data_IF_808220575900
#
_entry.id   IF_808220575900
#
_cell.length_a   1.000
_cell.length_b   1.000
_cell.length_c   1.000
_cell.angle_alpha   90.00
_cell.angle_beta   90.00
_cell.angle_gamma   90.00
#
_symmetry.space_group_name_H-M   'P 1'
#
loop_
_entity.id
_entity.type
_entity.pdbx_description
1 polymer ?
#
# COMPACT_ATOMS: atom_id res chain seq x y z
N UNK A 1 24.57 0.77 -6.32
CA UNK A 1 24.97 0.96 -7.92
C UNK A 1 23.44 0.87 -8.57
N UNK A 2 23.16 1.80 -9.34
CA UNK A 2 21.67 1.86 -9.65
C UNK A 2 21.48 0.86 -10.63
N UNK A 3 19.69 0.00 -10.39
CA UNK A 3 19.32 -1.01 -10.94
C UNK A 3 18.48 -0.25 -11.96
N UNK A 4 19.06 0.17 -13.59
CA UNK A 4 17.75 0.78 -14.24
C UNK A 4 17.06 -0.84 -14.85
N UNK A 5 17.46 -1.42 -14.79
CA UNK A 5 16.49 -2.45 -14.92
C UNK A 5 16.27 -3.63 -14.27
N UNK A 6 15.19 -4.55 -14.15
CA UNK A 6 14.95 -5.69 -13.07
C UNK A 6 13.93 -6.73 -13.54
N UNK A 7 14.16 -8.16 -13.73
CA UNK A 7 13.97 -9.10 -13.95
C UNK A 7 12.92 -9.94 -13.15
N UNK A 8 12.26 -10.94 -13.36
CA UNK A 8 11.25 -12.07 -12.96
C UNK A 8 12.65 -12.78 -11.43
N UNK A 9 13.39 -12.83 -11.16
CA UNK A 9 13.59 -13.27 -10.06
C UNK A 9 14.03 -11.80 -9.27
N UNK A 10 14.37 -10.50 -9.49
CA UNK A 10 14.47 -9.69 -9.01
C UNK A 10 13.06 -9.29 -8.10
N UNK A 11 11.36 -9.30 -9.34
CA UNK A 11 10.47 -9.47 -9.00
C UNK A 11 10.48 -9.86 -7.64
N UNK A 12 10.69 -11.53 -7.70
CA UNK A 12 10.37 -12.30 -7.10
C UNK A 12 11.14 -11.88 -5.48
N UNK A 13 12.01 -11.64 -5.42
CA UNK A 13 12.97 -11.50 -4.44
C UNK A 13 12.28 -10.34 -3.65
N UNK A 14 11.98 -9.13 -4.22
CA UNK A 14 11.31 -8.05 -4.12
C UNK A 14 10.19 -8.50 -3.29
N UNK A 15 9.07 -8.76 -4.07
CA UNK A 15 8.25 -9.70 -3.34
C UNK A 15 8.36 -10.39 -2.31
N UNK A 16 9.13 -11.64 -2.11
CA UNK A 16 9.71 -12.29 -0.76
C UNK A 16 9.51 -11.04 0.64
N UNK A 17 10.55 -10.23 0.25
CA UNK A 17 10.61 -9.22 1.27
C UNK A 17 9.26 -8.10 1.68
N UNK A 18 8.67 -7.80 0.72
CA UNK A 18 7.34 -7.48 1.11
C UNK A 18 6.58 -8.31 1.99
N UNK A 19 6.57 -9.69 1.98
CA UNK A 19 5.62 -10.71 2.22
C UNK A 19 6.05 -10.68 4.01
N UNK A 20 7.74 -10.82 3.51
CA UNK A 20 8.01 -10.43 5.02
C UNK A 20 8.07 -9.73 6.11
N UNK A 21 7.95 -8.11 5.28
CA UNK A 21 7.92 -7.14 6.09
C UNK A 21 6.06 -7.38 6.57
N UNK A 22 5.39 -7.79 5.42
CA UNK A 22 3.54 -7.40 6.27
C UNK A 22 4.17 -8.61 7.47
N UNK A 23 4.01 -9.88 7.02
CA UNK A 23 4.46 -10.80 8.44
C UNK A 23 4.90 -10.12 9.09
N UNK A 24 6.13 -9.55 9.85
CA UNK A 24 6.54 -8.68 10.78
C UNK A 24 5.68 -7.71 11.70
N UNK A 25 4.82 -7.05 10.70
CA UNK A 25 4.00 -6.10 11.16
C UNK A 25 2.23 -6.49 11.29
N UNK A 26 1.63 -7.78 11.38
CA UNK A 26 0.63 -8.28 11.34
C UNK A 26 -0.50 -7.64 12.71
N UNK A 27 0.18 -7.65 13.54
CA UNK A 27 -0.48 -7.12 14.89
C UNK A 27 -0.80 -5.20 14.32
N UNK A 28 0.10 -4.91 14.27
CA UNK A 28 -0.07 -3.70 13.98
C UNK A 28 -0.88 -3.07 12.91
N UNK A 29 -0.87 -4.26 11.82
CA UNK A 29 -1.90 -3.87 10.76
C UNK A 29 -3.25 -3.92 11.16
N UNK A 30 -3.49 -5.32 12.41
CA UNK A 30 -4.21 -5.40 12.70
C UNK A 30 -5.15 -4.38 13.62
N UNK A 31 -4.13 -3.18 14.18
CA UNK A 31 -4.70 -2.33 15.44
C UNK A 31 -5.01 -1.07 14.46
N UNK A 32 -4.68 -1.36 12.87
CA UNK A 32 -5.18 -0.17 12.11
C UNK A 32 -6.73 0.22 11.76
N UNK A 33 -7.03 -1.15 12.01
CA UNK A 33 -8.51 -0.84 11.20
C UNK A 33 -9.67 -0.26 12.64
N UNK A 34 -9.71 0.51 11.92
CA UNK A 34 -10.87 2.25 13.05
C UNK A 34 -12.19 1.79 12.22
N UNK A 35 -12.31 1.27 11.83
CA UNK A 35 -13.74 1.61 10.57
C UNK A 35 -14.44 0.40 10.22
N UNK A 36 -16.03 0.33 9.94
CA UNK A 36 -16.81 0.17 11.06
C UNK A 36 -16.61 -0.16 12.53
N UNK A 37 -15.98 -1.30 12.22
CA UNK A 37 -15.67 -2.12 13.40
C UNK A 37 -14.49 -2.61 13.41
N UNK A 38 -13.69 -2.17 14.13
CA UNK A 38 -12.18 -3.55 14.80
C UNK A 38 -12.22 -4.88 14.54
N UNK A 39 -12.31 -5.57 13.76
CA UNK A 39 -12.80 -6.94 13.76
C UNK A 39 -10.82 -7.98 13.83
N UNK A 40 -9.89 -6.96 13.85
CA UNK A 40 -8.40 -7.16 14.80
C UNK A 40 -8.45 -8.23 13.42
N UNK A 41 -8.55 -9.01 12.31
CA UNK A 41 -7.84 -9.20 11.01
C UNK A 41 -7.16 -9.02 9.62
N UNK A 42 -7.22 -7.69 9.85
CA UNK A 42 -6.91 -7.32 8.56
C UNK A 42 -4.96 -7.35 7.79
N UNK A 43 -4.11 -7.26 9.15
CA UNK A 43 -3.05 -7.96 9.16
C UNK A 43 -3.02 -9.02 8.75
N UNK A 44 -3.59 -9.83 9.57
CA UNK A 44 -4.05 -11.48 9.07
C UNK A 44 -4.66 -11.91 7.69
N UNK A 45 -5.54 -11.55 7.81
CA UNK A 45 -6.18 -11.45 6.29
C UNK A 45 -4.99 -11.30 4.81
N UNK A 46 -4.31 -9.74 4.83
CA UNK A 46 -3.47 -9.63 4.19
C UNK A 46 -2.12 -10.87 4.04
N UNK A 47 -1.90 -11.05 5.60
CA UNK A 47 -0.65 -11.65 5.92
C UNK A 47 -1.12 -13.09 4.69
N UNK A 48 -2.00 -13.97 5.28
CA UNK A 48 -2.51 -14.94 4.11
C UNK A 48 -2.62 -14.68 3.18
N UNK A 49 -2.89 -13.94 2.63
CA UNK A 49 -3.30 -13.24 0.77
C UNK A 49 -1.97 -13.87 0.30
N UNK A 50 -1.30 -12.64 0.74
CA UNK A 50 0.32 -12.67 0.18
C UNK A 50 1.26 -13.50 0.12
N UNK A 51 1.27 -14.87 1.24
CA UNK A 51 1.86 -15.81 1.45
C UNK A 51 1.61 -16.85 0.27
N UNK A 52 -0.32 -16.93 -0.21
CA UNK A 52 -0.64 -17.79 -1.09
C UNK A 52 -0.19 -17.12 -2.10
N UNK A 53 -0.23 -15.79 -2.15
CA UNK A 53 0.50 -15.40 -3.95
C UNK A 53 1.97 -15.74 -4.04
N UNK A 54 2.92 -15.55 -2.77
CA UNK A 54 4.02 -16.33 -2.83
C UNK A 54 4.09 -17.26 -3.11
N UNK A 55 3.94 -18.45 -2.18
CA UNK A 55 3.86 -19.81 -3.23
C UNK A 55 3.26 -19.91 -4.49
N UNK A 56 2.70 -19.52 -5.16
CA UNK A 56 2.32 -19.13 -6.58
C UNK A 56 3.23 -19.23 -7.44
N UNK A 57 3.77 -17.57 -6.97
CA UNK A 57 5.53 -17.16 -7.24
C UNK A 57 6.72 -17.79 -7.49
N UNK A 58 7.08 -18.34 -6.62
CA UNK A 58 8.16 -19.69 -6.22
C UNK A 58 8.05 -20.76 -7.28
N UNK A 59 6.53 -21.41 -7.66
CA UNK A 59 6.60 -22.23 -8.50
C UNK A 59 7.07 -22.00 -9.97
N UNK A 60 6.83 -20.70 -10.28
CA UNK A 60 7.51 -20.22 -11.77
C UNK A 60 9.01 -19.39 -11.59
N UNK A 61 9.64 -19.64 -10.39
CA UNK A 61 10.72 -19.04 -10.22
C UNK A 61 11.84 -18.95 -11.55
N UNK A 62 12.54 -17.88 -11.93
CA UNK A 62 13.19 -18.17 -12.98
C UNK A 62 12.66 -17.57 -14.03
N UNK A 63 11.32 -17.16 -14.55
CA UNK A 63 10.65 -17.24 -15.52
C UNK A 63 11.15 -15.43 -15.48
N UNK A 64 9.93 -14.97 -16.93
CA UNK A 64 10.03 -14.32 -17.07
C UNK A 64 9.04 -12.85 -16.08
N UNK A 65 9.49 -11.60 -15.80
CA UNK A 65 8.78 -10.92 -15.01
C UNK A 65 7.50 -10.36 -15.22
N UNK A 66 7.08 -10.80 -16.45
CA UNK A 66 5.04 -10.83 -16.63
C UNK A 66 4.76 -12.27 -16.40
N UNK A 67 5.61 -13.28 -16.12
CA UNK A 67 4.77 -14.51 -15.69
C UNK A 67 4.44 -14.77 -14.18
N UNK A 68 5.95 -14.12 -13.53
CA UNK A 68 5.72 -13.69 -12.03
C UNK A 68 4.90 -12.89 -11.47
N UNK A 69 4.45 -11.90 -12.29
CA UNK A 69 3.58 -10.89 -11.76
C UNK A 69 2.08 -11.59 -11.98
N UNK A 70 1.72 -12.76 -13.21
CA UNK A 70 0.86 -12.97 -13.30
C UNK A 70 0.67 -14.32 -12.43
N UNK A 71 1.66 -14.71 -11.75
CA UNK A 71 1.28 -16.11 -10.79
C UNK A 71 1.18 -15.31 -9.12
N UNK A 72 1.63 -14.33 -9.24
CA UNK A 72 1.37 -13.23 -7.71
C UNK A 72 0.39 -13.18 -7.89
N UNK A 73 -0.89 -12.71 -8.96
CA UNK A 73 -2.26 -12.34 -8.88
C UNK A 73 -2.77 -13.55 -9.03
N UNK A 74 -2.28 -14.17 -9.47
CA UNK A 74 -3.40 -15.44 -9.27
C UNK A 74 -3.14 -16.03 -7.81
N UNK A 75 -2.20 -16.30 -7.35
CA UNK A 75 -2.28 -16.56 -5.95
C UNK A 75 -2.85 -15.53 -5.16
N UNK A 76 -2.70 -14.37 -5.10
CA UNK A 76 -3.43 -13.58 -4.08
C UNK A 76 -5.17 -13.62 -4.02
N UNK A 77 -5.45 -13.63 -5.64
CA UNK A 77 -6.70 -13.82 -5.81
C UNK A 77 -7.71 -15.05 -5.30
N UNK A 78 -6.63 -15.81 -5.51
CA UNK A 78 -7.31 -17.65 -4.92
C UNK A 78 -7.33 -17.86 -3.53
N UNK A 79 -6.10 -16.98 -3.06
CA UNK A 79 -5.91 -16.94 -1.46
C UNK A 79 -6.47 -16.10 -0.55
N UNK A 80 -7.00 -15.15 -1.17
CA UNK A 80 -7.76 -13.97 -0.83
C UNK A 80 -8.65 -14.25 0.51
N UNK A 81 -8.22 -13.57 1.78
CA UNK A 81 -9.36 -13.72 2.68
C UNK A 81 -9.85 -12.40 3.49
N UNK A 82 -11.18 -12.24 3.32
CA UNK A 82 -11.84 -11.32 4.11
C UNK A 82 -11.64 -9.79 2.64
N UNK A 83 -12.03 -8.78 3.10
CA UNK A 83 -12.52 -7.81 2.70
C UNK A 83 -10.75 -7.27 2.03
N UNK A 84 -9.92 -6.99 3.00
CA UNK A 84 -8.50 -6.41 3.04
C UNK A 84 -8.07 -7.47 1.99
N UNK A 85 -7.43 -9.08 2.15
CA UNK A 85 -7.03 -9.84 0.99
C UNK A 85 -7.70 -9.40 0.12
N UNK A 86 -9.30 -9.61 -0.35
CA UNK A 86 -10.14 -9.31 -1.75
C UNK A 86 -8.79 -8.17 -2.47
N UNK A 87 -8.98 -6.74 -1.32
CA UNK A 87 -8.62 -5.14 -1.99
C UNK A 87 -7.04 -5.36 -2.78
N UNK A 88 -6.67 -6.45 -1.72
CA UNK A 88 -4.69 -6.78 -2.10
C UNK A 88 -4.99 -7.78 -3.18
N UNK A 89 -5.56 -9.01 -3.39
CA UNK A 89 -5.99 -9.05 -4.64
C UNK A 89 -5.56 -8.41 -6.05
N UNK A 90 -6.59 -7.51 -5.57
CA UNK A 90 -7.26 -6.53 -6.90
C UNK A 90 -5.77 -5.77 -7.13
N UNK A 91 -5.02 -5.01 -6.33
CA UNK A 91 -4.00 -4.35 -6.32
C UNK A 91 -3.14 -5.28 -7.26
N UNK A 92 -2.69 -6.65 -6.77
CA UNK A 92 -1.41 -7.71 -7.43
C UNK A 92 -2.51 -7.97 -9.19
N UNK A 93 -3.41 -7.74 -9.45
CA UNK A 93 -4.55 -7.87 -10.79
C UNK A 93 -4.03 -6.48 -11.49
N UNK A 94 -4.22 -5.22 -11.36
CA UNK A 94 -3.32 -4.19 -11.79
C UNK A 94 -2.13 -4.51 -12.09
N UNK A 95 -0.97 -4.53 -10.88
CA UNK A 95 0.36 -4.80 -11.46
C UNK A 95 0.70 -5.78 -12.73
N UNK A 96 -0.03 -6.94 -12.44
CA UNK A 96 0.37 -8.16 -13.54
C UNK A 96 -0.29 -7.46 -15.00
N UNK A 97 -1.56 -6.57 -15.26
CA UNK A 97 -1.74 -6.09 -16.04
C UNK A 97 -0.60 -5.10 -16.36
N UNK A 98 -0.04 -4.28 -15.95
CA UNK A 98 0.72 -3.20 -16.25
C UNK A 98 2.22 -4.00 -16.47
N UNK A 99 2.73 -5.27 -16.09
CA UNK A 99 3.62 -5.94 -16.29
C UNK A 99 3.68 -6.62 -17.46
N UNK A 100 2.28 -6.97 -18.21
CA UNK A 100 2.24 -8.02 -19.58
C UNK A 100 3.11 -7.68 -20.18
N UNK A 101 3.41 -9.03 -20.91
CA UNK A 101 5.03 -9.75 -21.71
C UNK A 101 6.13 -8.99 -21.80
N UNK A 102 6.01 -8.59 -20.40
CA UNK A 102 7.53 -8.14 -19.98
C UNK A 102 8.39 -8.90 -19.51
N UNK A 103 9.77 -9.33 -20.03
CA UNK A 103 10.78 -10.20 -19.42
C UNK A 103 11.66 -8.72 -18.28
N UNK A 104 11.99 -8.23 -18.73
CA UNK A 104 11.99 -7.11 -17.37
C UNK A 104 11.90 -5.91 -17.76
N UNK A 105 11.58 -5.23 -16.17
CA UNK A 105 10.95 -3.45 -16.72
C UNK A 105 12.06 -2.84 -15.73
N UNK A 106 11.38 -1.31 -15.96
CA UNK A 106 12.07 -0.60 -15.71
C UNK A 106 11.66 0.70 -14.67
N UNK A 107 12.23 1.24 -13.77
CA UNK A 107 11.52 2.06 -13.03
C UNK A 107 10.12 2.56 -12.91
N UNK A 108 9.84 2.88 -14.37
CA UNK A 108 8.52 3.34 -14.86
C UNK A 108 7.55 2.66 -14.83
N UNK A 109 8.26 1.62 -15.73
CA UNK A 109 7.21 0.11 -15.74
C UNK A 109 6.53 -0.25 -13.92
N UNK A 110 7.42 0.33 -13.10
CA UNK A 110 7.35 -0.46 -11.82
C UNK A 110 6.16 0.54 -11.23
N UNK A 111 6.43 1.96 -11.43
CA UNK A 111 5.61 3.17 -11.14
C UNK A 111 4.32 2.78 -11.82
N UNK A 112 4.01 2.41 -13.35
CA UNK A 112 3.13 2.33 -13.82
C UNK A 112 1.88 1.44 -12.85
N UNK A 113 2.73 0.08 -12.98
CA UNK A 113 2.17 -1.04 -12.18
C UNK A 113 1.95 -0.67 -11.00
N UNK A 114 2.34 0.34 -9.85
CA UNK A 114 1.93 0.69 -8.59
C UNK A 114 0.31 1.42 -9.19
N UNK A 115 0.40 2.20 -9.97
CA UNK A 115 -0.39 3.42 -10.36
C UNK A 115 -1.92 2.46 -10.43
N UNK A 116 -1.63 1.18 -11.59
CA UNK A 116 -2.65 0.27 -12.12
C UNK A 116 -3.10 -0.67 -10.68
N UNK A 117 -2.36 -1.34 -10.02
CA UNK A 117 -2.49 -1.71 -8.79
C UNK A 117 -3.52 -0.60 -7.80
N UNK A 118 -3.30 0.43 -7.48
CA UNK A 118 -3.97 0.78 -6.94
C UNK A 118 -4.93 1.68 -7.37
N UNK A 119 -5.98 1.56 -9.15
CA UNK A 119 -6.69 2.14 -9.28
C UNK A 119 -7.41 1.08 -9.71
N UNK A 120 -7.01 -0.06 -9.53
CA UNK A 120 -7.75 -1.71 -9.43
C UNK A 120 -8.64 -1.53 -8.04
N UNK A 121 -7.70 -1.11 -7.05
CA UNK A 121 -8.05 -1.43 -5.59
C UNK A 121 -9.41 -0.75 -5.54
N UNK A 122 -9.21 0.57 -6.13
CA UNK A 122 -10.22 1.55 -5.53
C UNK A 122 -11.63 1.18 -6.69
N UNK A 123 -11.31 0.45 -7.78
CA UNK A 123 -12.59 0.23 -8.64
C UNK A 123 -13.21 -0.59 -8.22
N UNK A 124 -12.50 -1.80 -7.23
CA UNK A 124 -12.86 -2.89 -6.53
C UNK A 124 -14.17 -2.86 -5.26
N UNK A 125 -14.22 -1.47 -4.44
CA UNK A 125 -14.75 -1.03 -3.50
C UNK A 125 -15.93 -0.42 -3.77
N UNK A 126 -17.18 -0.26 -3.98
CA UNK A 126 -18.29 1.02 -4.27
C UNK A 126 -18.92 1.87 -3.42
N UNK A 127 -17.78 1.96 -2.15
CA UNK A 127 -17.79 3.11 -1.28
C UNK A 127 -16.44 3.28 -0.83
N UNK A 128 -15.34 3.32 -1.33
CA UNK A 128 -14.19 3.68 -1.21
C UNK A 128 -13.84 4.60 -0.16
N UNK A 129 -12.83 4.51 0.84
CA UNK A 129 -12.90 5.42 2.04
C UNK A 129 -10.95 5.45 2.53
N UNK A 130 -10.91 6.98 2.71
CA UNK A 130 -9.49 7.55 3.03
C UNK A 130 -9.22 7.14 4.72
N UNK A 131 -8.02 6.48 4.82
CA UNK A 131 -8.10 5.84 5.86
C UNK A 131 -8.05 4.61 6.27
N UNK A 132 -7.92 3.89 4.87
CA UNK A 132 -7.76 2.41 4.53
C UNK A 132 -6.02 2.44 3.98
N UNK A 133 -6.48 0.70 3.66
CA UNK A 133 -5.38 0.24 2.73
C UNK A 133 -5.27 0.77 1.32
N UNK A 134 -6.27 1.38 1.03
CA UNK A 134 -6.56 1.96 -0.15
C UNK A 134 -5.65 3.43 -0.15
N UNK A 135 -5.71 3.82 1.16
CA UNK A 135 -5.04 5.54 1.21
C UNK A 135 -3.23 4.98 1.03
N UNK A 136 -2.67 3.67 1.66
CA UNK A 136 -1.52 2.98 1.60
C UNK A 136 -0.97 3.08 0.34
N UNK A 137 -1.90 2.31 -0.69
CA UNK A 137 -1.87 1.33 -2.03
C UNK A 137 -1.24 2.56 -3.04
N UNK A 138 -2.34 3.71 -2.50
CA UNK A 138 -2.37 5.27 -3.47
C UNK A 138 -1.30 5.91 -2.89
N UNK A 139 -0.91 6.57 -1.82
CA UNK A 139 0.30 7.25 -1.71
C UNK A 139 1.98 6.26 -2.12
N UNK A 140 1.73 5.22 -1.86
CA UNK A 140 3.16 4.42 -1.87
C UNK A 140 3.17 4.41 -4.00
N UNK A 141 1.68 4.58 -4.58
CA UNK A 141 1.83 4.38 -6.03
C UNK A 141 2.34 5.70 -6.31
N UNK A 142 1.79 7.04 -5.81
CA UNK A 142 2.16 8.48 -5.97
C UNK A 142 3.66 8.55 -5.80
N UNK A 143 4.32 7.85 -4.72
CA UNK A 143 5.80 8.32 -4.49
C UNK A 143 6.56 7.32 -5.02
N UNK A 144 6.16 6.03 -6.21
CA UNK A 144 6.75 5.62 -6.86
C UNK A 144 6.97 5.87 -8.27
N UNK A 145 5.60 7.01 -8.54
CA UNK A 145 5.81 8.02 -9.92
C UNK A 145 6.45 8.67 -9.41
N UNK A 146 6.67 9.48 -8.55
CA UNK A 146 7.67 10.58 -8.36
C UNK A 146 8.82 10.51 -8.64
N UNK A 147 9.16 8.72 -7.78
CA UNK A 147 10.40 8.47 -8.08
C UNK A 147 10.93 8.25 -9.35
N UNK A 148 10.62 8.06 -10.29
CA UNK A 148 10.47 7.34 -11.17
C UNK A 148 10.84 8.33 -12.48
N UNK A 149 10.22 9.23 -12.38
CA UNK A 149 10.50 10.43 -13.07
C UNK A 149 11.74 11.25 -12.59
N UNK A 150 12.28 11.19 -11.64
CA UNK A 150 13.65 11.82 -10.62
C UNK A 150 14.58 10.74 -11.36
N UNK A 151 14.36 9.89 -11.08
CA UNK A 151 15.38 8.87 -11.44
C UNK A 151 14.57 7.38 -11.97
N UNK A 152 14.93 7.08 -13.36
CA UNK A 152 14.25 5.35 -13.57
C UNK A 152 14.96 4.57 -13.32
N UNK A 153 15.44 4.44 -11.94
CA UNK A 153 16.05 3.41 -11.57
C UNK A 153 14.58 2.80 -9.99
N UNK A 154 14.85 1.29 -10.45
CA UNK A 154 14.36 0.32 -9.81
C UNK A 154 14.38 0.32 -8.50
N UNK A 155 15.63 0.44 -8.07
CA UNK A 155 16.10 0.43 -6.42
C UNK A 155 15.07 1.62 -5.95
N UNK A 156 15.10 3.06 -6.73
CA UNK A 156 14.71 3.95 -6.00
C UNK A 156 13.22 4.12 -6.17
N UNK A 157 12.50 3.36 -7.15
CA UNK A 157 10.98 3.01 -7.34
C UNK A 157 10.73 2.45 -5.50
N UNK A 158 11.41 1.01 -5.42
CA UNK A 158 11.32 -0.31 -4.62
C UNK A 158 11.70 0.52 -2.82
N UNK A 159 13.10 1.23 -2.91
CA UNK A 159 13.42 1.67 -1.58
C UNK A 159 11.42 2.93 -1.48
N UNK A 160 11.10 2.69 -0.21
CA UNK A 160 10.22 3.59 0.47
C UNK A 160 10.90 4.90 0.96
N UNK A 161 11.31 5.56 0.19
CA UNK A 161 12.14 7.01 0.00
C UNK A 161 11.60 8.26 -0.77
N UNK A 162 10.25 8.11 0.24
CA UNK A 162 9.02 9.39 -0.23
C UNK A 162 8.13 9.78 0.95
N UNK A 163 8.16 8.91 1.27
CA UNK A 163 6.75 8.92 2.41
C UNK A 163 7.16 8.91 3.88
N UNK A 164 7.79 9.96 4.17
CA UNK A 164 8.02 10.28 5.82
C UNK A 164 6.11 10.65 6.44
N UNK A 165 5.32 10.89 5.58
CA UNK A 165 3.78 11.11 5.99
C UNK A 165 3.33 9.09 5.69
N UNK A 166 3.36 8.55 5.04
CA UNK A 166 3.40 7.31 5.19
C UNK A 166 3.58 6.43 6.70
N UNK A 167 4.60 6.49 6.79
CA UNK A 167 5.43 6.56 8.03
C UNK A 167 4.61 7.48 9.37
N UNK A 168 4.42 8.70 9.31
CA UNK A 168 4.24 9.38 10.38
C UNK A 168 2.76 9.65 10.48
N UNK A 169 1.99 9.85 9.28
CA UNK A 169 0.29 10.48 9.29
C UNK A 169 -0.47 8.90 9.46
N UNK A 170 0.54 7.91 8.77
CA UNK A 170 -0.89 7.02 8.72
C UNK A 170 -0.27 6.18 10.08
N UNK A 171 0.37 6.92 11.14
CA UNK A 171 0.58 6.24 12.11
C UNK A 171 0.37 7.37 14.01
N UNK A 172 0.30 8.52 13.65
CA UNK A 172 -0.25 9.66 14.51
C UNK A 172 -1.34 10.42 14.22
N UNK A 173 -2.37 9.86 14.11
CA UNK A 173 -3.51 10.70 14.82
C UNK A 173 -4.41 10.43 15.73
N UNK A 174 -4.32 10.86 17.23
CA UNK A 174 -4.74 10.24 18.33
C UNK A 174 -6.39 10.55 18.00
N UNK A 175 -7.47 9.62 17.66
CA UNK A 175 -8.90 9.49 18.17
C UNK A 175 -8.70 10.19 19.11
N UNK A 176 -9.65 11.59 19.07
CA UNK A 176 -10.19 12.52 19.73
C UNK A 176 -9.54 13.59 20.05
N UNK A 177 -10.05 14.69 18.93
CA UNK A 177 -10.90 15.82 19.51
C UNK A 177 -11.63 16.60 18.43
N UNK A 178 -12.59 16.14 18.98
CA UNK A 178 -13.80 16.52 17.98
C UNK A 178 -13.73 18.76 18.37
N UNK A 179 -14.38 19.03 16.83
CA UNK A 179 -14.80 20.46 17.23
C UNK A 179 -14.46 21.31 18.44
N UNK A 180 -13.70 22.34 18.24
CA UNK A 180 -13.95 23.51 18.89
C UNK A 180 -13.40 24.63 18.18
N UNK A 181 -14.43 25.11 17.83
CA UNK A 181 -14.35 26.66 16.92
C UNK A 181 -13.17 27.17 17.18
N UNK A 182 -12.73 27.90 16.44
CA UNK A 182 -11.85 29.44 16.44
C UNK A 182 -13.12 30.82 16.95
N UNK A 183 -12.53 31.07 17.97
CA UNK A 183 -12.29 32.76 18.53
C UNK A 183 -11.74 33.32 18.74
N UNK A 184 -10.75 34.02 18.46
CA UNK A 184 -9.31 35.25 18.84
C UNK A 184 -9.69 36.23 19.33
N UNK A 185 -9.11 36.41 21.03
CA UNK A 185 -8.67 37.34 21.65
C UNK A 185 -9.85 38.24 22.45
N UNK A 186 -9.29 39.13 23.04
CA UNK A 186 -8.59 38.98 24.52
C UNK A 186 -9.25 39.90 25.66
N UNK A 187 -8.67 39.25 27.05
CA UNK A 187 -9.00 39.73 28.43
C UNK A 187 -9.38 41.08 28.45
N UNK A 188 -10.63 41.76 29.09
CA UNK A 188 -10.44 42.84 30.38
C UNK A 188 -11.33 42.25 31.44
N UNK A 189 -10.80 42.35 32.55
CA UNK A 189 -11.31 42.28 33.98
C UNK A 189 -11.71 43.48 34.48
N UNK A 190 -12.83 44.12 34.47
CA UNK A 190 -13.10 44.71 35.86
C UNK A 190 -14.73 45.40 36.56
N UNK A 191 -15.06 44.61 37.48
CA UNK A 191 -15.43 45.11 38.70
C UNK A 191 -17.27 45.82 38.40
N UNK A 192 -18.02 45.02 39.25
CA UNK A 192 -18.43 46.26 40.11
C UNK A 192 -19.87 46.37 39.31
N UNK A 193 -21.43 46.06 40.46
CA UNK A 193 -22.06 46.56 41.47
C UNK A 193 -23.13 47.24 39.96
N UNK A 194 -24.34 47.07 40.59
CA UNK A 194 -25.59 47.55 41.16
C UNK A 194 -26.75 47.54 40.12
N UNK A 195 -27.77 46.90 41.17
CA UNK A 195 -29.09 47.43 40.71
C UNK A 195 -30.12 46.97 39.99
#
# INVERSE_FOLDING_TARGET
MARRTCDGQGLLAAFRAGVANIEAHVDELNGLNVYPVPDGDTGSNMAATVRAALDEAEVVAGEPASRIAAAISFGALMGARGNSGVITSQVFRGMAEALGDKRRFNGLDLANALDLGARAAYAAVVKPVEGTILTVVREAAAAGVAAAERNNDVETVRRPASCRSCARQAWSTPAGRASTGCSRAPCVMSSGRRS
#
